data_IF_866298007180
#
_entry.id   IF_866298007180
#
_cell.length_a   1.000
_cell.length_b   1.000
_cell.length_c   1.000
_cell.angle_alpha   90.00
_cell.angle_beta   90.00
_cell.angle_gamma   90.00
#
_symmetry.space_group_name_H-M   'P 1'
#
loop_
_entity.id
_entity.type
_entity.pdbx_description
1 polymer ?
#
# COMPACT_ATOMS: atom_id res chain seq x y z
N UNK A 1 -0.68 -7.57 1.04
CA UNK A 1 0.42 -7.12 -0.17
C UNK A 1 1.26 -8.38 -0.44
N UNK A 2 2.03 -8.67 -1.26
CA UNK A 2 3.00 -9.60 -1.64
C UNK A 2 4.20 -10.03 -0.59
N UNK A 3 4.73 -8.71 -0.17
CA UNK A 3 5.86 -8.51 0.56
C UNK A 3 5.91 -8.11 2.01
N UNK A 4 4.19 -8.40 2.69
CA UNK A 4 3.74 -7.77 3.80
C UNK A 4 5.14 -8.81 4.54
N UNK A 5 4.97 -9.99 4.75
CA UNK A 5 6.50 -10.53 5.43
C UNK A 5 7.78 -10.09 5.77
N UNK A 6 7.97 -9.25 4.49
CA UNK A 6 9.82 -9.02 4.76
C UNK A 6 9.52 -7.33 5.28
N UNK A 7 8.52 -6.94 5.14
CA UNK A 7 8.39 -5.74 5.17
C UNK A 7 7.73 -5.16 6.73
N UNK A 8 7.63 -6.05 7.46
CA UNK A 8 7.23 -6.11 8.88
C UNK A 8 8.29 -5.87 9.59
N UNK A 9 7.97 -4.80 10.64
CA UNK A 9 9.30 -4.26 11.55
C UNK A 9 10.06 -3.84 10.57
N UNK A 10 9.96 -4.03 9.41
CA UNK A 10 11.21 -3.35 8.65
C UNK A 10 11.21 -1.79 8.29
N UNK A 11 12.43 -0.80 7.98
CA UNK A 11 12.59 0.03 7.57
C UNK A 11 12.49 0.32 6.26
N UNK A 12 12.29 0.65 5.35
CA UNK A 12 12.43 0.59 4.03
C UNK A 12 11.98 1.65 3.18
N UNK A 13 12.74 2.08 1.34
CA UNK A 13 12.32 2.70 0.83
C UNK A 13 11.68 2.28 -0.60
N UNK A 14 10.64 3.13 -0.69
CA UNK A 14 9.92 2.80 -1.82
C UNK A 14 10.32 3.55 -3.14
N UNK A 15 11.17 2.97 -3.84
CA UNK A 15 11.37 3.75 -5.18
C UNK A 15 9.91 3.89 -6.29
N UNK A 16 9.72 4.30 -7.12
CA UNK A 16 9.05 4.60 -8.18
C UNK A 16 8.90 5.57 -9.22
N UNK A 17 8.78 5.68 -9.72
CA UNK A 17 8.50 6.56 -10.89
C UNK A 17 7.20 7.73 -10.81
N UNK A 18 6.03 7.17 -10.48
CA UNK A 18 4.68 7.65 -10.36
C UNK A 18 4.99 9.01 -9.85
N UNK A 19 4.29 10.44 -10.21
CA UNK A 19 4.53 11.47 -9.15
C UNK A 19 3.10 11.32 -8.13
N UNK A 20 2.45 11.04 -8.78
CA UNK A 20 1.13 10.85 -7.34
C UNK A 20 1.47 9.90 -6.42
N UNK A 21 2.25 8.95 -6.50
CA UNK A 21 2.84 8.22 -5.06
C UNK A 21 3.76 9.01 -3.82
N UNK A 22 4.21 10.11 -4.02
CA UNK A 22 4.74 10.94 -3.48
C UNK A 22 3.75 11.59 -2.81
N UNK A 23 2.36 12.31 -3.11
CA UNK A 23 1.43 13.13 -2.71
C UNK A 23 0.30 11.95 -2.27
N UNK A 24 0.44 10.65 -1.95
CA UNK A 24 -0.52 9.67 -2.22
C UNK A 24 -0.84 9.89 0.08
N UNK A 25 0.77 10.48 0.60
CA UNK A 25 -0.17 10.28 1.86
C UNK A 25 -0.35 11.86 2.39
N UNK A 26 -0.51 12.74 1.67
CA UNK A 26 -0.39 13.75 1.83
C UNK A 26 -1.95 14.64 1.28
N UNK A 27 -2.61 14.08 1.00
CA UNK A 27 -3.85 14.27 -0.03
C UNK A 27 -4.94 14.62 1.04
N UNK A 28 -5.07 16.04 1.52
CA UNK A 28 -6.21 16.41 2.00
C UNK A 28 -7.92 15.60 2.20
N UNK A 29 -7.76 16.03 0.80
CA UNK A 29 -9.42 15.56 0.34
C UNK A 29 -9.41 13.88 -0.44
N UNK A 30 -8.86 13.21 -0.07
CA UNK A 30 -8.65 11.92 -0.74
C UNK A 30 -9.97 11.19 -1.54
N UNK A 31 -10.08 10.88 -3.18
CA UNK A 31 -11.52 10.15 -3.38
C UNK A 31 -11.78 8.66 -3.25
N UNK A 32 -12.25 8.22 -3.15
CA UNK A 32 -12.64 6.48 -2.82
C UNK A 32 -11.78 5.74 -3.20
N UNK A 33 -10.85 5.86 -4.55
CA UNK A 33 -9.48 5.19 -4.95
C UNK A 33 -8.53 5.80 -4.02
N UNK A 34 -8.18 6.52 -3.73
CA UNK A 34 -7.08 7.22 -3.13
C UNK A 34 -6.73 6.55 -1.54
N UNK A 35 -8.32 6.49 -1.35
CA UNK A 35 -9.04 6.07 0.16
C UNK A 35 -8.23 5.06 0.58
N UNK A 36 -8.68 4.25 -0.36
CA UNK A 36 -8.21 2.77 -0.08
C UNK A 36 -6.97 2.26 -0.16
N UNK A 37 -6.31 3.13 -1.18
CA UNK A 37 -4.85 2.81 -1.14
C UNK A 37 -4.33 3.42 0.08
N UNK A 38 -4.56 4.40 0.58
CA UNK A 38 -3.82 5.36 2.11
C UNK A 38 -4.26 4.13 3.25
N UNK A 39 -5.68 3.40 3.21
CA UNK A 39 -5.73 2.43 4.21
C UNK A 39 -4.39 1.55 4.21
N UNK A 40 -4.67 1.00 2.89
CA UNK A 40 -3.66 0.04 2.47
C UNK A 40 -2.06 -0.08 3.08
N UNK A 41 -2.00 1.10 3.08
CA UNK A 41 -0.13 1.82 3.77
C UNK A 41 -0.39 2.21 4.24
N UNK A 42 -0.80 2.18 5.42
CA UNK A 42 -1.21 3.14 6.36
C UNK A 42 -0.29 2.26 7.84
N UNK A 43 -0.22 0.65 7.40
CA UNK A 43 0.16 -0.34 8.49
C UNK A 43 2.40 0.09 8.46
N UNK A 44 2.33 0.70 7.21
CA UNK A 44 3.88 0.52 7.26
C UNK A 44 3.79 2.56 7.24
N UNK A 45 3.44 3.30 7.50
CA UNK A 45 3.61 4.75 7.54
C UNK A 45 4.59 5.63 8.45
N UNK A 46 5.10 4.86 9.39
CA UNK A 46 6.13 4.82 10.37
C UNK A 46 7.36 4.28 9.81
N UNK A 47 7.32 3.41 8.83
CA UNK A 47 8.47 2.39 8.63
C UNK A 47 9.11 3.20 7.01
N UNK A 48 8.02 3.47 6.30
CA UNK A 48 8.23 3.41 4.83
C UNK A 48 8.44 4.84 4.50
N UNK A 49 9.90 5.49 3.56
CA UNK A 49 9.64 6.39 2.81
C UNK A 49 9.61 6.36 1.62
N UNK A 50 9.14 7.36 0.74
CA UNK A 50 8.24 7.25 -0.70
C UNK A 50 9.36 8.05 -1.47
N UNK A 51 10.35 7.40 -2.07
CA UNK A 51 11.36 8.79 -2.99
C UNK A 51 10.49 8.09 -4.81
N UNK A 52 10.45 9.10 -5.40
CA UNK A 52 10.14 9.31 -6.38
C UNK A 52 11.62 9.67 -7.58
N UNK A 53 12.04 8.33 -8.92
CA UNK A 53 12.85 8.67 -9.70
C UNK A 53 12.65 8.60 -10.85
N UNK A 54 12.73 10.29 -11.51
CA UNK A 54 12.52 9.74 -12.75
C UNK A 54 13.19 9.22 -13.50
N UNK A 55 13.16 8.33 -14.74
CA UNK A 55 14.39 7.77 -15.51
C UNK A 55 14.44 6.32 -15.68
N UNK A 56 15.55 6.09 -16.36
CA UNK A 56 15.96 4.67 -16.48
C UNK A 56 16.93 4.22 -15.69
N UNK A 57 16.56 4.31 -13.99
CA UNK A 57 17.13 3.67 -13.14
C UNK A 57 15.82 2.47 -12.67
N UNK A 58 14.51 2.69 -12.80
CA UNK A 58 13.50 1.68 -12.74
C UNK A 58 13.76 0.83 -14.03
N UNK A 59 14.72 0.58 -14.65
CA UNK A 59 14.40 -0.16 -15.63
C UNK A 59 14.08 -2.02 -15.05
N UNK A 60 14.44 -2.37 -13.89
CA UNK A 60 14.50 -4.07 -13.45
C UNK A 60 12.76 -3.95 -13.77
N UNK A 61 12.09 -2.75 -13.00
CA UNK A 61 10.59 -2.94 -12.49
C UNK A 61 9.77 -2.73 -13.79
N UNK A 62 10.05 -1.78 -14.44
CA UNK A 62 9.98 -1.41 -16.07
C UNK A 62 9.38 -2.46 -16.96
N UNK A 63 10.75 -3.54 -16.80
CA UNK A 63 10.61 -4.57 -17.81
C UNK A 63 9.76 -5.87 -17.26
N UNK A 64 9.62 -6.02 -15.94
CA UNK A 64 9.05 -6.32 -14.99
C UNK A 64 7.32 -6.26 -15.37
N UNK A 65 7.27 -5.11 -15.34
CA UNK A 65 5.70 -4.63 -15.75
C UNK A 65 5.43 -4.88 -17.13
N UNK A 66 5.73 -5.11 -17.97
CA UNK A 66 5.79 -5.35 -19.12
C UNK A 66 5.49 -6.93 -19.42
N UNK A 67 6.27 -7.74 -19.09
CA UNK A 67 6.83 -9.37 -18.75
C UNK A 67 5.92 -9.85 -17.32
N UNK A 68 4.34 -9.56 -17.18
CA UNK A 68 4.29 -10.08 -16.22
C UNK A 68 3.89 -11.54 -16.03
N UNK A 69 4.81 -12.06 -15.76
CA UNK A 69 3.91 -13.82 -15.91
C UNK A 69 2.69 -14.17 -15.69
N UNK A 70 2.11 -14.96 -16.53
CA UNK A 70 0.96 -15.84 -15.94
C UNK A 70 0.43 -16.04 -14.39
N UNK A 71 -0.61 -15.78 -13.92
CA UNK A 71 -0.88 -16.04 -12.88
C UNK A 71 -1.56 -17.34 -12.33
N UNK A 72 -0.50 -18.44 -12.70
CA UNK A 72 -0.65 -19.67 -12.93
C UNK A 72 -0.27 -20.44 -11.63
N UNK A 73 -0.21 -21.86 -10.87
CA UNK A 73 -0.23 -22.30 -9.53
C UNK A 73 1.16 -22.72 -9.44
N UNK A 74 1.86 -22.97 -10.79
CA UNK A 74 3.87 -23.16 -10.56
C UNK A 74 4.23 -21.73 -10.05
N UNK A 75 3.38 -20.22 -10.20
CA UNK A 75 4.09 -19.24 -10.22
C UNK A 75 4.55 -18.85 -8.65
N UNK A 76 5.54 -18.63 -7.76
CA UNK A 76 5.46 -18.32 -6.92
C UNK A 76 4.73 -17.46 -6.07
N UNK A 77 4.24 -15.99 -7.09
CA UNK A 77 3.73 -15.39 -6.64
C UNK A 77 1.80 -15.58 -7.02
N UNK A 78 1.62 -16.56 -7.47
CA UNK A 78 0.06 -16.59 -7.21
C UNK A 78 -0.73 -16.57 -6.81
N UNK A 79 -1.88 -15.35 -6.90
CA UNK A 79 -2.67 -15.53 -6.29
C UNK A 79 -4.13 -16.24 -6.73
N UNK A 80 -4.88 -17.08 -5.86
CA UNK A 80 -5.95 -17.37 -6.10
C UNK A 80 -7.33 -16.07 -6.62
N UNK A 81 -7.76 -16.47 -7.63
CA UNK A 81 -9.19 -15.63 -8.24
C UNK A 81 -10.02 -15.10 -7.07
N UNK A 82 -10.59 -16.06 -5.89
CA UNK A 82 -11.11 -16.26 -5.06
C UNK A 82 -10.62 -15.39 -3.71
N UNK A 83 -9.90 -15.52 -3.58
CA UNK A 83 -8.66 -14.45 -2.42
C UNK A 83 -8.92 -13.59 -2.32
N UNK A 84 -9.90 -13.60 -1.53
CA UNK A 84 -10.34 -12.17 -1.03
C UNK A 84 -8.91 -11.10 -0.49
N UNK A 85 -8.49 -9.79 -1.33
CA UNK A 85 -7.31 -9.69 -0.47
C UNK A 85 -7.22 -9.22 1.16
N UNK A 86 -7.43 -9.88 1.86
CA UNK A 86 -7.47 -9.96 3.65
C UNK A 86 -6.67 -8.73 3.90
N UNK A 87 -7.35 -7.85 3.59
CA UNK A 87 -6.80 -6.08 4.35
C UNK A 87 -7.05 -6.37 5.61
N UNK A 88 -6.37 -6.68 6.73
CA UNK A 88 -6.68 -6.60 8.14
C UNK A 88 -6.99 -5.29 8.01
N UNK A 89 -8.04 -4.84 7.72
CA UNK A 89 -8.98 -3.49 8.59
C UNK A 89 -8.63 -3.40 10.12
N UNK A 90 -8.04 -3.71 10.65
CA UNK A 90 -7.72 -3.23 12.05
C UNK A 90 -8.50 -2.12 12.70
N UNK A 91 -9.78 -2.73 12.72
CA UNK A 91 -11.19 -1.81 12.92
C UNK A 91 -10.52 -0.02 12.94
N UNK A 92 -11.14 0.49 11.59
CA UNK A 92 -10.78 2.45 12.31
C UNK A 92 -12.04 2.51 13.20
N UNK A 93 -11.91 2.27 14.74
CA UNK A 93 -12.71 2.52 15.93
C UNK A 93 -13.34 3.96 14.90
N UNK A 94 -14.40 3.97 15.13
CA UNK A 94 -14.86 5.23 14.75
C UNK A 94 -15.86 5.84 16.24
N UNK A 95 -14.78 5.86 17.30
CA UNK A 95 -15.71 6.45 18.32
C UNK A 95 -16.56 7.56 17.98
N UNK A 96 -17.61 7.64 18.54
CA UNK A 96 -17.74 9.63 18.21
C UNK A 96 -17.62 9.99 19.58
N UNK A 97 -16.82 11.04 19.00
CA UNK A 97 -16.45 11.67 20.00
C UNK A 97 -17.53 12.53 21.42
N UNK A 98 -18.52 12.40 21.18
CA UNK A 98 -19.69 12.78 22.10
C UNK A 98 -20.35 11.31 23.53
N UNK A 99 -19.08 10.41 22.83
CA UNK A 99 -19.45 9.43 23.82
C UNK A 99 -18.37 9.34 24.63
N UNK A 100 -17.28 9.21 24.51
CA UNK A 100 -15.82 9.58 25.60
C UNK A 100 -15.59 10.78 26.41
N UNK A 101 -16.10 11.77 25.97
CA UNK A 101 -15.38 12.87 26.31
C UNK A 101 -16.38 13.62 27.54
N UNK A 102 -17.62 13.25 26.99
CA UNK A 102 -19.00 13.70 28.11
C UNK A 102 -19.92 12.62 29.17
N UNK A 103 -18.88 11.52 29.59
CA UNK A 103 -19.66 11.40 30.75
C UNK A 103 -19.11 11.64 32.03
N UNK A 104 -20.02 12.45 32.54
CA UNK A 104 -20.37 13.14 33.68
C UNK A 104 -18.96 13.42 34.72
#
# INVERSE_FOLDING_TARGET
MKLHYYLDCSVFEVINDCNSMKSLLNIKTPNRHILRWQISIQEYRCNMTIFHKSGKINKNADELSIWALANTPDSPAYVPLEAEPQIPIEGINITDIGTEFFVR
#
